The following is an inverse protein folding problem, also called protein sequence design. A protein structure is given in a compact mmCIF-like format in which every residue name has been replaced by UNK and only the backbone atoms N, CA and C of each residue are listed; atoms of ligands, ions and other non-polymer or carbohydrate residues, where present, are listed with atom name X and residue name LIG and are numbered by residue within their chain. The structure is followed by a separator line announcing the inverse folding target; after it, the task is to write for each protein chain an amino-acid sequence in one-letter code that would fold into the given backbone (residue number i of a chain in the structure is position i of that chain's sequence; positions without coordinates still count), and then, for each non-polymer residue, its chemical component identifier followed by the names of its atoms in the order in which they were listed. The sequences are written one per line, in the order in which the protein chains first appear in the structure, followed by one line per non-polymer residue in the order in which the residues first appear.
data_IF_905320684686
#
_entry.id   IF_905320684686
#
_cell.length_a   1.000
_cell.length_b   1.000
_cell.length_c   1.000
_cell.angle_alpha   90.00
_cell.angle_beta   90.00
_cell.angle_gamma   90.00
#
_symmetry.space_group_name_H-M   'P 1'
#
loop_
_entity.id
_entity.type
_entity.pdbx_description
1 polymer ?
#
# COMPACT_ATOMS: atom_id res chain seq x y z
N UNK A 1 25.30 16.82 10.73
CA UNK A 1 24.42 16.56 9.33
C UNK A 1 24.23 14.91 9.97
N UNK A 2 22.65 15.28 10.42
CA UNK A 2 21.68 13.86 10.54
C UNK A 2 21.36 13.24 8.78
N UNK A 3 22.15 11.91 8.60
CA UNK A 3 22.04 11.25 7.96
C UNK A 3 20.09 10.77 7.37
N UNK A 4 19.80 11.24 5.89
CA UNK A 4 18.62 10.86 5.98
C UNK A 4 18.51 8.92 5.98
N UNK A 5 17.73 8.56 7.20
CA UNK A 5 17.76 7.56 7.10
C UNK A 5 16.18 6.89 6.57
N UNK A 6 16.21 6.51 5.09
CA UNK A 6 14.55 6.49 4.26
C UNK A 6 14.59 5.34 4.15
N UNK A 7 15.18 4.23 4.56
CA UNK A 7 14.97 2.85 4.53
C UNK A 7 14.35 2.15 5.41
N UNK A 8 13.11 1.88 5.19
CA UNK A 8 11.77 0.94 6.78
C UNK A 8 12.58 0.40 6.82
N UNK A 9 13.39 -0.19 7.72
CA UNK A 9 13.67 -1.82 8.51
C UNK A 9 12.27 -2.48 8.49
N UNK A 10 12.28 -3.97 8.73
CA UNK A 10 10.87 -5.01 8.34
C UNK A 10 10.40 -4.66 9.91
N UNK A 11 11.47 -4.23 11.07
CA UNK A 11 10.92 -4.21 12.21
C UNK A 11 9.53 -3.21 11.96
N UNK A 12 10.22 -1.80 11.52
CA UNK A 12 9.52 -0.68 11.48
C UNK A 12 8.23 -0.99 10.51
N UNK A 13 8.45 -1.82 9.62
CA UNK A 13 7.60 -2.16 8.67
C UNK A 13 6.07 -2.58 9.45
N UNK A 14 6.49 -3.84 10.48
CA UNK A 14 5.49 -4.79 11.27
C UNK A 14 5.05 -3.56 12.04
N UNK A 15 5.73 -2.56 12.87
CA UNK A 15 5.36 -1.53 13.90
C UNK A 15 4.10 -0.88 13.07
N UNK A 16 4.30 -0.23 11.31
CA UNK A 16 3.58 0.54 11.31
C UNK A 16 2.44 -0.43 10.69
N UNK A 17 2.20 -1.74 9.96
CA UNK A 17 1.41 -2.79 10.12
C UNK A 17 0.09 -3.13 11.20
N UNK A 18 0.74 -2.97 12.25
CA UNK A 18 -0.25 -2.62 13.65
C UNK A 18 -0.98 -1.57 13.32
N UNK A 19 0.02 -0.19 13.79
CA UNK A 19 -0.38 0.70 13.85
C UNK A 19 -1.39 1.28 12.64
N UNK A 20 -1.78 0.59 11.32
CA UNK A 20 -2.67 1.01 10.39
C UNK A 20 -3.64 -0.15 10.71
N UNK A 21 -3.34 -1.06 11.52
CA UNK A 21 -4.79 -2.15 11.87
C UNK A 21 -5.35 -1.13 13.11
N UNK A 22 -4.89 -0.30 13.53
CA UNK A 22 -5.49 0.14 14.85
C UNK A 22 -6.56 1.79 14.07
N UNK A 23 -5.29 1.76 13.00
CA UNK A 23 -6.17 3.24 12.49
C UNK A 23 -7.31 2.77 11.71
N UNK A 24 -7.48 1.56 11.05
CA UNK A 24 -8.39 1.29 9.88
C UNK A 24 -9.85 0.64 10.95
N UNK A 25 -9.36 -0.07 11.77
CA UNK A 25 -10.93 0.08 13.06
C UNK A 25 -11.23 1.06 13.56
N UNK A 26 -10.60 2.10 13.56
CA UNK A 26 -11.43 3.37 14.06
C UNK A 26 -11.78 4.44 12.93
N UNK A 27 -10.83 4.48 11.92
CA UNK A 27 -11.10 5.40 11.10
C UNK A 27 -12.25 4.77 9.68
N UNK A 28 -11.96 3.48 9.09
CA UNK A 28 -12.12 2.66 8.48
C UNK A 28 -13.04 1.39 8.36
N UNK A 29 -14.07 1.43 9.75
CA UNK A 29 -14.77 0.54 10.56
C UNK A 29 -15.68 -0.43 9.36
N UNK A 30 -16.15 0.56 8.46
CA UNK A 30 -16.70 0.27 7.41
C UNK A 30 -16.05 -0.57 6.48
N UNK A 31 -15.64 -0.58 6.07
CA UNK A 31 -14.12 -1.66 4.95
C UNK A 31 -13.98 -3.15 5.95
N UNK A 32 -13.08 -2.33 7.38
CA UNK A 32 -13.28 -3.64 8.38
C UNK A 32 -13.74 -4.71 8.29
N UNK A 33 -15.37 -4.11 8.13
CA UNK A 33 -16.44 -5.25 8.96
C UNK A 33 -16.64 -5.40 7.74
N UNK A 34 -16.23 -5.26 5.98
CA UNK A 34 -16.38 -6.28 5.26
C UNK A 34 -15.58 -7.78 5.07
N UNK A 35 -16.67 -8.88 4.74
CA UNK A 35 -16.03 -10.11 4.33
C UNK A 35 -14.56 -9.65 3.67
N UNK A 36 -13.56 -10.48 3.87
CA UNK A 36 -12.19 -10.75 3.74
C UNK A 36 -12.08 -10.44 1.93
N UNK A 37 -12.93 -11.50 1.43
CA UNK A 37 -13.15 -10.75 -0.19
C UNK A 37 -12.96 -9.88 -0.38
N UNK A 38 -14.05 -9.58 -0.39
CA UNK A 38 -14.48 -7.48 -0.44
C UNK A 38 -13.73 -6.90 -0.02
N UNK A 39 -12.87 -6.72 1.06
CA UNK A 39 -11.74 -6.26 1.22
C UNK A 39 -10.74 -6.08 0.56
N UNK A 40 -10.48 -7.29 -0.25
CA UNK A 40 -9.13 -7.53 -1.23
C UNK A 40 -9.67 -7.15 -2.57
N UNK A 41 -10.80 -7.06 -2.97
CA UNK A 41 -11.00 -6.47 -4.24
C UNK A 41 -10.66 -4.73 -3.92
N UNK A 42 -11.57 -4.32 -2.97
CA UNK A 42 -11.74 -3.06 -2.02
C UNK A 42 -10.03 -2.34 -2.21
N UNK A 43 -9.29 -2.86 -1.86
CA UNK A 43 -7.71 -2.60 -2.34
C UNK A 43 -7.50 -3.05 -3.90
N UNK A 44 -7.44 -3.62 -3.94
CA UNK A 44 -7.56 -3.89 -5.42
C UNK A 44 -7.72 -2.53 -6.52
N UNK A 45 -8.76 -2.26 -6.37
CA UNK A 45 -9.49 -0.79 -6.81
C UNK A 45 -8.72 0.38 -6.50
N UNK A 46 -8.55 0.21 -5.43
CA UNK A 46 -7.44 1.58 -4.79
C UNK A 46 -5.52 1.43 -5.54
N UNK A 47 -5.55 0.30 -5.51
CA UNK A 47 -4.06 0.12 -6.40
C UNK A 47 -4.49 0.68 -7.93
N UNK A 48 -5.71 0.01 -8.68
CA UNK A 48 -5.78 0.07 -9.98
C UNK A 48 -5.98 2.08 -10.05
N UNK A 49 -6.37 2.38 -9.14
CA UNK A 49 -6.80 4.08 -9.06
C UNK A 49 -5.07 4.50 -8.99
N UNK A 50 -4.46 3.96 -8.46
CA UNK A 50 -3.01 4.78 -7.88
C UNK A 50 -2.09 4.57 -8.95
N UNK A 51 -2.25 3.48 -9.93
CA UNK A 51 -1.59 3.38 -11.52
C UNK A 51 -2.01 4.52 -12.01
N UNK A 52 -3.74 4.63 -12.01
CA UNK A 52 -3.46 5.66 -13.02
C UNK A 52 -3.55 7.31 -12.77
N UNK A 53 -3.49 7.40 -11.30
CA UNK A 53 -2.99 8.61 -11.10
C UNK A 53 -1.61 8.72 -11.73
N UNK A 54 -0.64 7.93 -11.33
CA UNK A 54 0.70 8.19 -11.84
C UNK A 54 0.63 7.98 -13.62
N UNK A 55 -0.12 7.57 -13.94
CA UNK A 55 0.08 7.32 -15.43
C UNK A 55 -0.41 9.25 -15.94
N UNK A 56 -0.97 9.56 -15.40
CA UNK A 56 -1.47 10.65 -15.25
C UNK A 56 -0.14 12.03 -15.79
N UNK A 57 0.67 11.83 -14.59
CA UNK A 57 1.81 12.53 -14.05
C UNK A 57 1.60 13.83 -14.44
N UNK A 58 1.82 14.78 -15.36
CA UNK A 58 1.63 16.42 -14.58
C UNK A 58 -0.40 16.77 -14.80
N UNK A 59 -0.99 15.55 -15.44
CA UNK A 59 -2.43 16.45 -15.53
C UNK A 59 -2.95 15.62 -14.24
N UNK A 60 -2.34 14.84 -13.30
CA UNK A 60 -2.50 14.42 -12.08
C UNK A 60 -2.71 15.59 -10.95
N UNK A 61 -3.79 16.21 -10.30
CA UNK A 61 -4.02 17.17 -9.19
C UNK A 61 -3.14 16.96 -7.99
N UNK A 62 -2.51 15.47 -7.30
CA UNK A 62 -2.73 15.46 -6.33
C UNK A 62 -0.80 15.27 -6.87
N UNK A 63 0.29 15.03 -5.72
CA UNK A 63 1.45 14.75 -6.07
C UNK A 63 2.13 13.36 -6.16
N UNK A 64 2.69 12.93 -6.40
CA UNK A 64 3.14 11.75 -6.70
C UNK A 64 3.70 10.99 -5.34
N UNK A 65 4.56 12.29 -4.23
CA UNK A 65 4.39 11.35 -3.10
C UNK A 65 3.25 11.04 -2.27
N UNK A 66 2.11 11.85 -2.81
CA UNK A 66 0.47 11.53 -2.07
C UNK A 66 0.46 9.88 -2.38
N UNK A 67 0.70 9.86 -3.72
CA UNK A 67 0.38 8.69 -4.10
C UNK A 67 1.01 7.50 -3.85
N UNK A 68 2.33 7.74 -3.54
CA UNK A 68 3.24 6.61 -2.61
C UNK A 68 2.69 6.51 -1.13
N UNK A 69 2.46 7.65 -0.30
CA UNK A 69 1.91 7.36 0.84
C UNK A 69 0.58 6.56 0.98
N UNK A 70 -0.62 6.88 -0.26
CA UNK A 70 -1.83 6.51 -0.16
C UNK A 70 -1.23 5.16 -0.40
N UNK A 71 -0.07 4.74 -1.03
CA UNK A 71 -0.29 2.97 -1.69
C UNK A 71 0.32 2.04 -0.21
N UNK A 72 0.84 2.93 0.22
CA UNK A 72 1.60 1.96 1.20
C UNK A 72 0.53 1.76 2.61
N UNK A 73 0.22 2.92 3.09
CA UNK A 73 -1.53 2.72 3.97
C UNK A 73 -2.26 2.29 2.97
N UNK A 74 -2.70 1.43 2.29
CA UNK A 74 -3.76 0.21 1.54
C UNK A 74 -3.10 -0.79 1.78
N UNK A 75 -1.57 -1.34 1.14
CA UNK A 75 -0.59 -2.00 1.03
C UNK A 75 -0.19 -2.83 2.91
N UNK A 76 -0.42 -1.50 3.28
CA UNK A 76 -0.43 -2.26 5.28
C UNK A 76 -2.15 -2.85 5.86
N UNK A 77 -2.57 -2.06 4.82
CA UNK A 77 -4.06 -2.74 5.40
C UNK A 77 -4.44 -4.20 4.42
N UNK A 78 -4.06 -4.58 3.50
CA UNK A 78 -3.91 -5.51 2.33
C UNK A 78 -3.37 -6.17 3.54
N UNK A 79 -1.95 -6.60 3.70
CA UNK A 79 -1.08 -7.29 4.63
C UNK A 79 -1.87 -7.94 5.19
N UNK A 80 -2.24 -7.10 6.71
CA UNK A 80 -3.67 -7.42 7.30
C UNK A 80 -4.85 -8.20 7.02
N UNK A 81 -5.11 -7.72 5.73
CA UNK A 81 -5.72 -8.93 5.46
C UNK A 81 -5.86 -10.03 5.33
N UNK A 82 -4.57 -10.29 4.65
CA UNK A 82 -4.17 -11.64 3.60
C UNK A 82 -2.87 -12.23 5.20
N UNK A 83 -3.22 -11.94 5.94
CA UNK A 83 -2.14 -12.29 7.60
C UNK A 83 -0.86 -12.15 6.84
N UNK A 84 -0.03 -11.42 6.57
CA UNK A 84 1.49 -11.50 5.97
C UNK A 84 1.98 -10.34 7.49
N UNK A 85 3.14 -11.55 7.95
CA UNK A 85 4.09 -10.78 8.75
C UNK A 85 4.85 -9.70 8.25
N UNK A 86 4.96 -8.69 8.41
CA UNK A 86 5.60 -7.39 7.49
C UNK A 86 7.38 -6.95 8.09
N UNK A 87 6.85 -7.58 10.12
CA UNK A 87 8.39 -8.12 10.69
C UNK A 87 9.17 -8.91 10.16
N UNK A 88 8.87 -9.78 9.72
CA UNK A 88 9.28 -11.23 9.22
C UNK A 88 9.72 -11.36 7.36
N UNK A 89 9.26 -10.05 6.94
CA UNK A 89 9.68 -10.08 4.98
C UNK A 89 10.47 -9.71 4.75
N UNK A 90 11.47 -9.47 3.85
CA UNK A 90 12.55 -8.66 3.56
C UNK A 90 11.75 -8.02 2.03
N UNK A 91 11.19 -7.20 2.52
CA UNK A 91 11.07 -5.87 1.98
C UNK A 91 11.98 -5.02 1.55
N UNK A 92 12.19 -4.89 0.43
CA UNK A 92 13.36 -4.36 -0.31
C UNK A 92 13.69 -4.37 -1.86
N UNK A 93 14.28 -2.99 -2.29
CA UNK A 93 14.48 -3.17 -3.81
C UNK A 93 15.34 -4.09 -4.26
N UNK A 94 14.92 -5.24 -5.18
CA UNK A 94 15.73 -6.16 -6.05
C UNK A 94 16.85 -4.86 -6.93
N UNK A 95 17.83 -5.04 -6.75
CA UNK A 95 19.04 -4.24 -7.77
C UNK A 95 18.25 -4.06 -8.90
N UNK A 96 17.78 -5.56 -9.85
CA UNK A 96 17.56 -5.80 -11.05
C UNK A 96 16.36 -4.68 -11.61
N UNK A 97 15.79 -4.17 -10.52
CA UNK A 97 14.56 -3.45 -11.26
C UNK A 97 14.43 -2.05 -11.16
N UNK A 98 16.05 -1.23 -10.71
CA UNK A 98 16.42 -0.09 -10.98
C UNK A 98 16.24 -0.07 -12.88
N UNK A 99 16.52 -0.71 -13.43
CA UNK A 99 16.37 -0.54 -14.97
C UNK A 99 14.98 -0.46 -15.51
N UNK A 100 14.28 -0.76 -14.93
CA UNK A 100 12.93 -0.86 -15.63
C UNK A 100 11.74 0.34 -14.91
N UNK A 101 10.96 0.82 -15.86
CA UNK A 101 10.10 1.95 -15.62
C UNK A 101 9.34 1.85 -14.31
N UNK A 102 9.29 2.48 -13.29
CA UNK A 102 8.93 2.19 -12.01
C UNK A 102 6.88 2.12 -12.14
N UNK A 103 6.74 2.90 -13.04
CA UNK A 103 4.85 2.73 -13.11
C UNK A 103 4.75 0.98 -13.49
N UNK A 104 5.96 0.60 -14.62
CA UNK A 104 5.79 -0.97 -15.07
C UNK A 104 5.57 -1.51 -14.16
N UNK A 105 6.71 -1.65 -13.16
CA UNK A 105 6.64 -2.24 -11.82
C UNK A 105 5.46 -2.06 -10.99
N UNK A 106 5.15 -1.26 -10.77
CA UNK A 106 3.58 -1.58 -10.11
C UNK A 106 2.60 -1.24 -10.79
N UNK A 107 2.43 -0.90 -11.96
CA UNK A 107 1.19 -1.47 -12.70
C UNK A 107 1.20 -3.17 -12.95
N UNK A 108 2.52 -3.79 -13.06
CA UNK A 108 2.30 -5.14 -13.15
C UNK A 108 1.98 -5.47 -11.49
N UNK A 109 2.56 -5.85 -10.69
CA UNK A 109 2.12 -6.13 -9.09
C UNK A 109 0.70 -5.54 -8.73
N UNK A 110 -0.14 -4.34 -9.39
CA UNK A 110 -1.37 -4.31 -9.25
C UNK A 110 -2.06 -5.05 -9.88
N UNK A 111 -1.65 -5.20 -11.38
CA UNK A 111 -2.47 -6.26 -12.21
C UNK A 111 -2.45 -7.99 -11.76
N UNK A 112 -1.14 -8.03 -11.49
CA UNK A 112 -1.44 -9.53 -9.97
C UNK A 112 -2.28 -9.54 -9.48
N UNK A 113 -2.32 -8.41 -8.42
CA UNK A 113 -3.28 -8.48 -7.21
C UNK A 113 -5.26 -8.59 -7.67
N UNK A 114 -5.11 -7.75 -9.03
CA UNK A 114 -6.52 -7.93 -9.53
C UNK A 114 -6.81 -9.06 -10.16
N UNK A 115 -5.82 -9.45 -10.78
CA UNK A 115 -6.04 -11.17 -10.87
C UNK A 115 -6.14 -12.39 -9.73
N UNK A 116 -5.08 -11.97 -8.92
CA UNK A 116 -6.22 -12.73 -7.62
C UNK A 116 -7.12 -12.31 -7.04
N UNK A 117 -7.63 -10.85 -7.10
CA UNK A 117 -9.47 -10.82 -6.92
C UNK A 117 -10.30 -11.43 -7.34
N UNK A 118 -9.75 -11.63 -9.03
CA UNK A 118 -10.89 -12.07 -10.31
C UNK A 118 -10.84 -13.48 -9.76
N UNK A 119 -9.50 -14.33 -9.17
CA UNK A 119 -9.76 -15.44 -8.93
C UNK A 119 -10.34 -16.22 -7.60
N UNK A 120 -10.83 -15.35 -7.37
CA UNK A 120 -12.17 -15.27 -5.78
C UNK A 120 -13.13 -16.01 -6.45
N UNK A 121 -13.49 -14.91 -7.05
CA UNK A 121 -14.74 -14.96 -7.90
C UNK A 121 -15.12 -16.53 -8.06
N UNK A 122 -14.05 -16.99 -9.12
CA UNK A 122 -14.02 -18.83 -9.46
C UNK A 122 -13.44 -19.40 -8.58
N UNK A 123 -13.08 -19.23 -7.67
CA UNK A 123 -13.13 -20.09 -6.38
C UNK A 123 -11.61 -20.71 -6.28
N UNK A 124 -10.91 -20.01 -7.16
CA UNK A 124 -9.55 -20.11 -7.53
C UNK A 124 -8.39 -20.27 -6.00
N UNK A 125 -7.20 -20.99 -6.25
CA UNK A 125 -6.09 -20.63 -5.36
C UNK A 125 -5.51 -18.96 -5.47
N UNK A 126 -6.19 -17.88 -4.83
CA UNK A 126 -5.82 -16.64 -4.86
C UNK A 126 -4.55 -16.11 -4.10
N UNK A 127 -4.44 -16.80 -2.59
CA UNK A 127 -3.62 -16.17 -1.51
C UNK A 127 -1.99 -15.96 -1.79
N UNK A 128 -1.99 -17.23 -2.42
CA UNK A 128 -0.13 -16.87 -2.54
C UNK A 128 0.19 -15.47 -3.76
N UNK A 129 -1.09 -15.47 -4.93
CA UNK A 129 -0.35 -13.91 -5.81
C UNK A 129 -0.49 -13.14 -4.77
N UNK A 130 -2.34 -12.89 -4.47
CA UNK A 130 -2.26 -11.60 -3.65
C UNK A 130 -1.26 -11.35 -2.56
N UNK A 131 -0.58 -12.26 -1.98
CA UNK A 131 0.61 -12.02 -1.04
C UNK A 131 1.81 -11.39 -1.37
N UNK A 132 2.34 -12.06 -2.79
CA UNK A 132 3.25 -11.50 -3.74
C UNK A 132 3.15 -10.31 -4.24
N UNK A 133 2.10 -10.00 -4.64
CA UNK A 133 1.88 -8.98 -5.59
C UNK A 133 1.95 -7.98 -4.34
N UNK A 134 1.41 -7.77 -3.02
CA UNK A 134 1.17 -6.85 -2.11
C UNK A 134 2.52 -6.59 -1.82
N UNK A 135 3.88 -8.04 -1.58
CA UNK A 135 4.91 -7.84 -1.47
C UNK A 135 5.36 -6.65 -2.40
N UNK A 136 5.73 -6.78 -3.64
CA UNK A 136 5.99 -6.10 -4.35
C UNK A 136 5.49 -4.90 -4.73
N UNK A 137 4.30 -4.23 -4.38
CA UNK A 137 4.02 -3.37 -4.22
C UNK A 137 4.43 -2.35 -2.98
N UNK A 138 4.43 -2.92 -2.00
CA UNK A 138 5.66 -2.52 -0.22
C UNK A 138 6.92 -2.44 -1.04
N UNK A 139 7.30 -3.11 -1.75
CA UNK A 139 8.56 -3.00 -2.40
C UNK A 139 9.18 -1.85 -3.22
N UNK A 140 8.05 -1.71 -4.25
CA UNK A 140 7.78 -0.40 -4.91
C UNK A 140 7.79 0.71 -4.17
N UNK A 141 7.05 1.03 -3.14
CA UNK A 141 6.77 1.73 -2.21
C UNK A 141 8.19 2.56 -1.32
N UNK A 142 8.79 1.60 -1.08
CA UNK A 142 10.10 2.02 -0.55
C UNK A 142 11.31 2.40 -1.25
N UNK A 143 10.95 1.94 -2.71
CA UNK A 143 11.70 2.17 -3.55
C UNK A 143 11.70 3.94 -4.19
N UNK A 144 10.88 3.99 -4.09
CA UNK A 144 10.32 5.07 -5.00
C UNK A 144 10.31 6.34 -3.77
N UNK A 145 10.08 6.12 -2.60
CA UNK A 145 10.30 7.09 -1.37
C UNK A 145 11.53 7.20 -1.54
N UNK A 146 12.55 6.28 -1.32
CA UNK A 146 14.05 6.36 -1.32
C UNK A 146 14.56 7.76 -2.23
N UNK A 147 14.43 6.98 -3.53
CA UNK A 147 15.12 7.69 -5.33
C UNK A 147 14.26 9.34 -4.58
N UNK A 148 13.02 9.46 -4.09
CA UNK A 148 12.13 10.73 -3.98
C UNK A 148 13.09 11.32 -2.86
N UNK A 149 13.92 10.63 -1.75
CA UNK A 149 14.32 11.77 -0.35
C UNK A 149 13.37 11.99 -0.01
N UNK A 150 12.22 11.50 0.06
CA UNK A 150 11.54 12.51 1.22
C UNK A 150 10.83 11.60 2.68
N UNK A 151 10.39 12.22 3.17
CA UNK A 151 10.78 11.20 4.60
C UNK A 151 9.01 11.08 4.77
N UNK A 152 9.02 9.58 4.80
CA UNK A 152 7.86 8.62 4.54
C UNK A 152 7.00 8.47 6.11
N UNK A 153 7.90 8.78 6.86
CA UNK A 153 7.00 7.97 8.60
C UNK A 153 6.20 9.42 8.83
N UNK A 154 7.31 10.62 8.34
CA UNK A 154 6.70 12.13 8.88
C UNK A 154 5.22 12.07 7.78
N UNK A 155 5.34 12.01 6.06
CA UNK A 155 4.19 11.73 5.26
C UNK A 155 3.32 10.93 6.11
N UNK A 156 3.66 9.41 6.56
CA UNK A 156 2.38 8.60 7.04
C UNK A 156 1.73 9.13 8.02
N UNK A 157 2.66 9.61 9.15
CA UNK A 157 1.58 10.29 10.40
C UNK A 157 0.78 11.83 10.00
N UNK A 158 1.23 12.23 8.77
CA UNK A 158 0.55 13.68 8.72
C UNK A 158 -0.76 13.01 7.80
N UNK A 159 -0.62 11.99 6.75
CA UNK A 159 -1.81 11.70 5.78
C UNK A 159 -2.67 10.53 6.87
N UNK A 160 -2.48 9.60 8.20
CA UNK A 160 -3.21 9.41 8.84
C UNK A 160 -3.93 10.53 9.76
N UNK A 161 -3.57 11.59 9.99
CA UNK A 161 -4.16 12.86 10.62
C UNK A 161 -4.80 13.09 10.16
N UNK A 162 -4.73 13.46 8.84
CA UNK A 162 -5.93 14.14 8.12
C UNK A 162 -7.39 12.97 7.80
N UNK A 163 -6.75 11.88 7.72
CA UNK A 163 -7.87 10.93 7.33
C UNK A 163 -8.71 10.38 8.73
N UNK A 164 -8.47 10.54 10.18
CA UNK A 164 -8.59 10.42 10.75
C UNK A 164 -9.96 12.01 11.36
N UNK A 165 -9.45 13.06 10.46
CA UNK A 165 -10.46 14.58 10.35
C UNK A 165 -11.74 14.25 9.38
N UNK A 166 -11.71 12.85 8.89
CA UNK A 166 -12.89 13.16 8.37
C UNK A 166 -14.14 12.21 8.78
N UNK A 167 -14.67 12.67 9.45
CA UNK A 167 -15.76 11.76 9.76
C UNK A 167 -16.91 10.95 8.66
N UNK A 168 -16.37 10.27 8.37
CA UNK A 168 -17.22 9.74 7.38
C UNK A 168 -18.91 8.57 7.34
N UNK A 169 -18.66 8.79 8.69
CA UNK A 169 -20.10 8.26 8.98
C UNK A 169 -20.91 8.02 10.50
N UNK A 170 -21.00 9.05 11.60
CA UNK A 170 -22.28 8.82 12.09
C UNK A 170 -21.56 9.95 12.82
N UNK A 171 -22.66 11.29 13.04
CA UNK A 171 -23.11 12.04 13.39
C UNK A 171 -23.92 11.93 14.46
N UNK A 172 -23.51 11.90 15.89
CA UNK A 172 -24.81 11.55 17.04
C UNK A 172 -25.41 12.19 16.89
#
# INVERSE_FOLDING_TARGET
MAGCKTMLSSLELGKLQREQHAHDMRNHFDIVSLHKTERLKHYGLHFAKYVGRLARESAEAKPVERTIVDTLLVGLSTANTLHQDLSNENISSPSRLKQIDPLRIFADAAGRFADACEKIDHLEEFLPIARQANHDILCWVITAADERKFDLQSAIRARRSELASRHFYIED
#
